data_IF_555704723589
#
_entry.id   IF_555704723589
#
_cell.length_a   1.000
_cell.length_b   1.000
_cell.length_c   1.000
_cell.angle_alpha   90.00
_cell.angle_beta   90.00
_cell.angle_gamma   90.00
#
_symmetry.space_group_name_H-M   'P 1'
#
loop_
_entity.id
_entity.type
_entity.pdbx_description
1 polymer ?
#
# COMPACT_ATOMS: atom_id res chain seq x y z
N UNK A 1 21.00 31.62 -48.43
CA UNK A 1 20.16 31.76 -47.25
C UNK A 1 20.06 30.54 -46.93
N UNK A 2 20.99 30.43 -45.73
CA UNK A 2 21.15 29.11 -44.93
C UNK A 2 20.03 28.75 -44.47
N UNK A 3 19.73 27.45 -44.50
CA UNK A 3 18.49 27.07 -44.26
C UNK A 3 18.76 26.81 -43.25
N UNK A 4 17.81 27.01 -41.61
CA UNK A 4 17.65 27.18 -40.60
C UNK A 4 17.33 25.68 -39.93
N UNK A 5 18.01 24.98 -39.37
CA UNK A 5 17.89 23.51 -39.26
C UNK A 5 16.74 23.31 -37.94
N UNK A 6 15.77 22.76 -38.28
CA UNK A 6 14.43 23.31 -37.33
C UNK A 6 14.62 22.23 -35.84
N UNK A 7 15.88 21.37 -35.53
CA UNK A 7 16.15 20.35 -34.86
C UNK A 7 16.98 21.29 -34.02
N UNK A 8 17.77 22.54 -34.11
CA UNK A 8 18.74 23.31 -33.24
C UNK A 8 18.19 24.61 -32.64
N UNK A 9 17.80 24.59 -31.62
CA UNK A 9 17.39 25.79 -31.32
C UNK A 9 17.86 26.08 -29.77
N UNK A 10 17.76 27.53 -29.45
CA UNK A 10 18.14 27.95 -27.69
C UNK A 10 17.47 28.19 -27.20
N UNK A 11 17.44 27.61 -25.87
CA UNK A 11 16.76 28.24 -24.72
C UNK A 11 17.13 29.06 -24.12
N UNK A 12 16.94 29.92 -23.65
CA UNK A 12 17.17 31.09 -22.07
C UNK A 12 16.83 30.86 -20.84
N UNK A 13 17.08 30.66 -19.72
CA UNK A 13 16.22 30.67 -18.66
C UNK A 13 16.62 31.87 -17.84
N UNK A 14 15.47 32.19 -16.93
CA UNK A 14 15.48 33.96 -16.44
C UNK A 14 16.20 33.57 -15.04
N UNK A 15 17.06 33.98 -14.80
CA UNK A 15 17.62 34.00 -13.32
C UNK A 15 17.21 34.58 -12.15
N UNK A 16 16.23 34.96 -12.38
CA UNK A 16 15.25 36.05 -11.25
C UNK A 16 14.13 34.62 -11.23
N UNK A 17 13.92 33.84 -11.80
CA UNK A 17 12.67 32.93 -11.50
C UNK A 17 13.39 31.81 -10.93
N UNK A 18 13.03 30.87 -9.75
CA UNK A 18 13.48 30.49 -9.02
C UNK A 18 13.27 29.21 -9.63
N UNK A 19 12.45 28.49 -10.48
CA UNK A 19 12.47 27.04 -10.73
C UNK A 19 13.40 26.98 -12.33
N UNK A 20 13.38 28.29 -13.10
CA UNK A 20 14.14 28.30 -14.11
C UNK A 20 15.65 28.43 -13.51
N UNK A 21 15.81 28.65 -12.20
CA UNK A 21 17.22 28.30 -11.85
C UNK A 21 17.38 27.11 -11.46
N UNK A 22 16.33 26.40 -10.82
CA UNK A 22 16.32 24.77 -10.64
C UNK A 22 16.62 24.06 -12.01
N UNK A 23 15.61 24.51 -13.12
CA UNK A 23 16.12 23.44 -13.95
C UNK A 23 17.64 23.92 -14.67
N UNK A 24 18.15 25.21 -14.71
CA UNK A 24 18.99 25.11 -15.14
C UNK A 24 19.97 24.09 -14.48
N UNK A 25 20.44 24.30 -13.09
CA UNK A 25 21.23 23.43 -12.39
C UNK A 25 21.13 21.69 -12.54
N UNK A 26 19.51 21.21 -13.04
CA UNK A 26 19.19 19.85 -13.44
C UNK A 26 20.35 19.71 -15.00
N UNK A 27 19.75 20.53 -15.82
CA UNK A 27 20.17 20.56 -17.04
C UNK A 27 22.19 20.31 -16.80
N UNK A 28 22.30 21.11 -16.37
CA UNK A 28 23.72 21.49 -16.11
C UNK A 28 24.90 20.45 -15.61
N UNK A 29 24.41 19.75 -14.93
CA UNK A 29 24.57 18.20 -14.10
C UNK A 29 24.55 17.01 -15.37
N UNK A 30 23.56 17.34 -16.56
CA UNK A 30 23.10 16.16 -17.06
C UNK A 30 24.24 15.98 -18.17
N UNK A 31 25.28 16.79 -18.30
CA UNK A 31 26.03 16.93 -19.48
C UNK A 31 25.62 16.80 -21.19
N UNK A 32 26.13 15.64 -21.58
CA UNK A 32 25.55 15.48 -23.08
C UNK A 32 23.82 14.85 -22.97
N UNK A 33 23.35 14.56 -21.90
CA UNK A 33 22.25 14.13 -21.53
C UNK A 33 20.68 14.80 -22.17
N UNK A 34 21.29 16.46 -21.94
CA UNK A 34 20.06 17.16 -21.58
C UNK A 34 19.07 17.47 -22.78
N UNK A 35 19.18 16.94 -23.93
CA UNK A 35 18.61 16.59 -25.48
C UNK A 35 17.32 15.77 -25.11
N UNK A 36 18.06 14.86 -24.51
CA UNK A 36 17.29 13.58 -24.29
C UNK A 36 16.26 13.75 -22.80
N UNK A 37 16.64 14.40 -21.81
CA UNK A 37 15.92 14.68 -21.01
C UNK A 37 14.77 15.70 -20.84
N UNK A 38 14.98 16.47 -21.38
CA UNK A 38 14.32 17.61 -22.29
C UNK A 38 13.36 16.67 -23.01
N UNK A 39 13.71 16.25 -23.95
CA UNK A 39 12.45 15.53 -25.22
C UNK A 39 11.93 14.63 -24.13
N UNK A 40 11.88 13.39 -23.08
CA UNK A 40 11.22 13.12 -21.77
C UNK A 40 10.37 13.70 -21.03
N UNK A 41 10.86 15.16 -20.91
CA UNK A 41 10.16 15.93 -20.24
C UNK A 41 9.19 16.53 -20.63
N UNK A 42 9.20 16.96 -21.75
CA UNK A 42 8.07 17.25 -22.40
C UNK A 42 7.28 16.80 -23.00
N UNK A 43 7.38 15.46 -23.44
CA UNK A 43 6.80 13.77 -23.49
C UNK A 43 5.58 13.83 -22.48
N UNK A 44 6.45 13.74 -21.17
CA UNK A 44 6.01 13.27 -20.06
C UNK A 44 5.01 14.45 -19.79
N UNK A 45 5.19 15.72 -19.69
CA UNK A 45 4.39 16.70 -19.81
C UNK A 45 3.06 17.04 -20.21
N UNK A 46 3.00 16.64 -21.72
CA UNK A 46 1.92 16.33 -22.36
C UNK A 46 1.29 15.66 -22.38
N UNK A 47 1.77 14.27 -22.06
CA UNK A 47 1.30 13.16 -21.75
C UNK A 47 0.47 13.20 -21.16
N UNK A 48 1.05 13.70 -19.54
CA UNK A 48 -0.16 14.40 -18.58
C UNK A 48 -0.98 15.40 -18.78
N UNK A 49 -0.41 16.46 -19.82
CA UNK A 49 -1.25 17.86 -20.61
C UNK A 49 -2.86 16.54 -21.45
N UNK A 50 -2.54 15.75 -21.97
CA UNK A 50 -3.77 14.98 -22.27
C UNK A 50 -5.03 14.92 -21.13
N UNK A 51 -4.69 14.38 -20.07
CA UNK A 51 -4.81 14.59 -18.31
C UNK A 51 -5.63 16.03 -18.43
N UNK A 52 -5.11 17.10 -18.75
CA UNK A 52 -5.56 18.42 -18.11
C UNK A 52 -6.93 18.52 -17.82
N UNK A 53 -7.16 17.71 -17.91
CA UNK A 53 -9.09 17.64 -17.36
C UNK A 53 -8.92 17.20 -15.73
N UNK A 54 -7.66 16.34 -15.36
CA UNK A 54 -7.51 15.94 -13.96
C UNK A 54 -6.09 15.26 -13.90
N UNK A 55 -5.13 16.31 -13.83
CA UNK A 55 -3.93 16.16 -13.24
C UNK A 55 -4.19 16.56 -11.16
N UNK A 56 -5.15 16.74 -10.73
CA UNK A 56 -5.11 15.78 -9.63
C UNK A 56 -4.71 14.06 -9.97
N UNK A 57 -3.06 13.30 -9.53
CA UNK A 57 -3.41 12.32 -9.18
C UNK A 57 -4.42 12.31 -8.33
N UNK A 58 -5.73 12.56 -8.13
CA UNK A 58 -6.78 12.36 -6.98
C UNK A 58 -6.97 10.73 -6.87
N UNK A 59 -6.00 10.29 -6.10
CA UNK A 59 -5.97 9.43 -5.56
C UNK A 59 -7.50 9.03 -5.08
N UNK A 60 -8.32 8.75 -5.67
CA UNK A 60 -9.79 8.39 -5.59
C UNK A 60 -10.30 7.55 -3.83
N UNK A 61 -10.18 8.61 -3.06
CA UNK A 61 -9.89 8.20 -1.57
C UNK A 61 -11.13 6.77 -1.44
N UNK A 62 -12.35 6.75 -2.07
CA UNK A 62 -13.16 5.94 -2.34
C UNK A 62 -12.74 4.76 -2.78
N UNK A 63 -12.00 4.77 -4.17
CA UNK A 63 -11.18 3.58 -4.95
C UNK A 63 -9.79 2.65 -4.18
N UNK A 64 -9.04 4.12 -3.23
CA UNK A 64 -8.43 3.48 -2.27
C UNK A 64 -8.96 3.31 -0.82
N UNK A 65 -10.13 3.43 -0.39
CA UNK A 65 -10.50 2.46 0.58
C UNK A 65 -11.18 1.58 0.21
N UNK A 66 -11.48 0.90 -1.19
CA UNK A 66 -11.94 -0.19 -1.53
C UNK A 66 -11.10 -1.12 -2.08
N UNK A 67 -9.73 -0.56 -1.89
CA UNK A 67 -8.61 -1.29 -2.25
C UNK A 67 -8.32 -1.40 -0.46
N UNK A 68 -7.78 -0.35 0.43
CA UNK A 68 -7.70 -1.01 1.65
C UNK A 68 -8.12 -1.80 2.33
N UNK A 69 -9.95 -1.81 2.36
CA UNK A 69 -10.80 -2.39 2.74
C UNK A 69 -10.44 -4.15 2.15
N UNK A 70 -10.35 -4.28 0.88
CA UNK A 70 -10.10 -5.78 0.49
C UNK A 70 -8.67 -6.16 0.94
N UNK A 71 -7.67 -5.57 1.24
CA UNK A 71 -6.43 -5.78 1.66
C UNK A 71 -6.16 -6.30 2.93
N UNK A 72 -7.25 -5.88 4.16
CA UNK A 72 -7.55 -6.14 5.26
C UNK A 72 -9.09 -7.45 5.46
N UNK A 73 -9.24 -7.40 4.55
CA UNK A 73 -10.72 -8.62 4.49
C UNK A 73 -9.45 -10.20 3.84
N UNK A 74 -8.99 -9.99 2.68
CA UNK A 74 -8.18 -10.59 2.45
C UNK A 74 -7.21 -11.24 3.61
N UNK A 75 -6.21 -10.13 4.35
CA UNK A 75 -5.74 -10.58 5.30
C UNK A 75 -6.09 -11.34 6.20
N UNK A 76 -7.75 -11.01 6.54
CA UNK A 76 -8.12 -11.90 7.61
C UNK A 76 -8.49 -12.76 7.32
N UNK A 77 -9.10 -13.02 6.04
CA UNK A 77 -9.29 -14.04 5.34
C UNK A 77 -8.65 -15.44 5.03
N UNK A 78 -7.39 -14.88 4.55
CA UNK A 78 -5.78 -15.63 5.21
C UNK A 78 -5.85 -16.26 6.56
N UNK A 79 -6.12 -15.51 7.71
CA UNK A 79 -6.36 -16.12 8.71
C UNK A 79 -7.34 -17.14 9.39
N UNK A 80 -8.35 -16.94 8.54
CA UNK A 80 -9.43 -17.88 8.54
C UNK A 80 -9.25 -19.42 7.76
N UNK A 81 -8.78 -19.22 6.56
CA UNK A 81 -8.13 -19.97 5.88
C UNK A 81 -7.06 -21.17 6.22
N UNK A 82 -6.83 -20.98 6.91
CA UNK A 82 -5.50 -21.73 7.58
C UNK A 82 -6.15 -22.49 8.92
N UNK A 83 -6.96 -21.30 9.76
CA UNK A 83 -7.81 -22.19 10.75
C UNK A 83 -8.82 -22.86 10.03
N UNK A 84 -9.72 -23.01 9.46
CA UNK A 84 -10.90 -23.90 9.15
C UNK A 84 -10.76 -25.06 7.74
N UNK A 85 -9.31 -24.49 6.94
CA UNK A 85 -9.14 -25.17 5.84
C UNK A 85 -8.70 -26.90 6.08
N UNK A 86 -8.44 -26.94 7.20
CA UNK A 86 -8.04 -28.48 7.35
C UNK A 86 -8.49 -29.63 7.55
N UNK A 87 -10.26 -30.09 7.48
CA UNK A 87 -10.94 -30.99 7.71
C UNK A 87 -11.44 -31.67 6.55
N UNK A 88 -10.75 -32.61 6.37
CA UNK A 88 -11.46 -33.42 5.13
C UNK A 88 -10.05 -34.12 4.55
N UNK A 89 -9.39 -34.80 5.40
CA UNK A 89 -8.74 -36.31 4.59
C UNK A 89 -8.28 -36.94 5.81
N UNK A 90 -9.47 -38.34 6.32
CA UNK A 90 -9.25 -38.94 7.48
C UNK A 90 -8.10 -39.86 7.60
N UNK A 91 -7.64 -40.13 9.07
CA UNK A 91 -7.73 -40.80 9.82
C UNK A 91 -8.89 -41.74 10.87
N UNK A 92 -8.99 -42.82 10.34
CA UNK A 92 -9.89 -43.77 11.21
C UNK A 92 -8.91 -43.95 12.33
N UNK A 93 -8.96 -43.49 13.65
CA UNK A 93 -8.78 -44.36 14.73
C UNK A 93 -9.55 -44.73 15.97
N UNK A 94 -9.13 -46.51 16.11
CA UNK A 94 -10.17 -47.39 16.34
C UNK A 94 -10.18 -46.92 18.15
N UNK A 95 -11.17 -46.86 18.29
CA UNK A 95 -11.44 -47.15 19.71
C UNK A 95 -10.60 -47.78 20.46
N UNK A 96 -9.99 -46.98 21.63
CA UNK A 96 -9.71 -47.56 22.89
C UNK A 96 -9.85 -46.55 24.31
N UNK A 97 -10.50 -47.64 24.85
CA UNK A 97 -11.26 -46.42 26.12
C UNK A 97 -10.38 -45.69 27.00
N UNK A 98 -10.21 -44.33 27.29
CA UNK A 98 -9.79 -43.71 28.25
C UNK A 98 -11.05 -42.82 29.09
N UNK A 99 -11.61 -43.35 29.74
CA UNK A 99 -12.45 -42.43 30.65
C UNK A 99 -11.99 -41.13 31.12
N UNK A 100 -12.74 -39.82 30.92
CA UNK A 100 -12.73 -38.61 31.62
C UNK A 100 -13.77 -38.43 32.28
N UNK A 101 -12.95 -38.49 33.59
CA UNK A 101 -13.81 -38.10 34.48
C UNK A 101 -14.51 -37.33 34.41
N UNK A 102 -15.52 -36.89 34.29
CA UNK A 102 -16.34 -35.66 34.95
C UNK A 102 -16.23 -34.81 35.91
N UNK A 103 -15.56 -34.63 36.95
CA UNK A 103 -15.43 -33.93 37.91
C UNK A 103 -16.46 -31.89 37.73
N UNK A 104 -17.57 -32.32 38.04
CA UNK A 104 -18.36 -31.14 38.10
C UNK A 104 -17.37 -30.09 38.94
N UNK A 105 -17.13 -29.05 37.90
CA UNK A 105 -16.94 -27.67 38.88
C UNK A 105 -17.37 -27.66 40.01
N UNK A 106 -17.06 -27.58 41.55
CA UNK A 106 -17.68 -26.95 42.60
C UNK A 106 -18.08 -25.85 43.04
N UNK A 107 -19.21 -25.19 43.01
CA UNK A 107 -19.84 -23.66 43.14
C UNK A 107 -18.67 -23.17 44.15
N UNK A 108 -18.31 -23.46 44.96
CA UNK A 108 -16.80 -23.22 45.55
C UNK A 108 -15.43 -22.60 44.72
N UNK A 109 -15.91 -23.13 43.42
CA UNK A 109 -14.37 -23.08 42.87
C UNK A 109 -14.56 -21.75 41.95
N UNK A 110 -16.14 -21.32 41.72
CA UNK A 110 -16.54 -20.56 40.40
C UNK A 110 -16.48 -18.96 41.44
N UNK A 111 -16.69 -19.28 42.53
CA UNK A 111 -17.25 -18.27 43.41
C UNK A 111 -15.40 -17.47 43.86
N UNK A 112 -14.61 -18.57 44.32
CA UNK A 112 -13.11 -18.34 44.43
C UNK A 112 -12.71 -17.18 42.87
N UNK A 113 -13.33 -17.74 41.72
CA UNK A 113 -13.00 -17.03 40.54
C UNK A 113 -13.93 -15.87 40.38
N UNK A 114 -14.93 -15.78 40.74
CA UNK A 114 -15.64 -14.17 41.24
C UNK A 114 -14.77 -13.09 41.44
N UNK A 115 -14.50 -13.68 42.65
CA UNK A 115 -13.73 -12.64 44.22
C UNK A 115 -12.47 -12.35 43.61
N UNK A 116 -11.78 -13.25 42.64
CA UNK A 116 -10.08 -12.71 42.11
C UNK A 116 -10.56 -11.65 40.91
N UNK A 117 -11.98 -11.65 40.57
CA UNK A 117 -12.36 -11.02 39.57
C UNK A 117 -12.47 -9.43 39.84
N UNK A 118 -13.31 -9.75 40.99
CA UNK A 118 -13.92 -7.85 42.01
C UNK A 118 -12.61 -7.41 42.55
N UNK A 119 -11.39 -8.02 42.66
CA UNK A 119 -10.41 -7.60 43.48
C UNK A 119 -9.33 -6.37 42.22
N UNK A 120 -9.23 -6.93 41.38
CA UNK A 120 -8.77 -6.61 40.03
C UNK A 120 -9.22 -5.21 39.74
N UNK A 121 -10.52 -5.08 40.49
CA UNK A 121 -11.52 -3.13 40.15
C UNK A 121 -11.50 -2.08 41.06
N UNK A 122 -10.58 -2.70 42.16
CA UNK A 122 -10.46 -1.41 42.77
C UNK A 122 -8.86 -0.63 42.21
#
# INVERSE_FOLDING_TARGET
>A
MAKKNEFIFNIGFNRENPDHVKVAGILNRLGHGKAEYLARAVLAYESRGLHRGNTSVGIDYRELEQFVRKILEEQNQNRFEEEYGNQNEGKRYKSDEMGVDEKEMKEDDIAGIFMALQDFRK
#
